data_IF_974822730990
#
_entry.id   IF_974822730990
#
_cell.length_a   1.000
_cell.length_b   1.000
_cell.length_c   1.000
_cell.angle_alpha   90.00
_cell.angle_beta   90.00
_cell.angle_gamma   90.00
#
_symmetry.space_group_name_H-M   'P 1'
#
loop_
_entity.id
_entity.type
_entity.pdbx_description
1 polymer ?
#
# COMPACT_ATOMS: atom_id res chain seq x y z
N UNK A 1 -7.75 15.31 -8.54
CA UNK A 1 -7.04 14.80 -7.29
C UNK A 1 -5.84 14.53 -7.44
N UNK A 2 -5.13 14.96 -6.77
CA UNK A 2 -3.40 15.28 -6.80
C UNK A 2 -2.94 13.72 -6.73
N UNK A 3 -1.93 13.41 -7.61
CA UNK A 3 -1.14 11.94 -7.87
C UNK A 3 0.51 12.05 -7.83
N UNK A 4 1.17 11.53 -7.21
CA UNK A 4 2.44 10.98 -7.43
C UNK A 4 2.79 9.63 -7.76
N UNK A 5 3.67 9.13 -8.60
CA UNK A 5 3.66 8.29 -8.81
C UNK A 5 5.48 8.12 -9.01
N UNK A 6 5.40 6.30 -8.29
CA UNK A 6 6.66 5.56 -7.67
C UNK A 6 7.25 5.12 -8.63
N UNK A 7 8.17 4.83 -9.09
CA UNK A 7 9.12 4.10 -9.70
C UNK A 7 9.93 2.87 -8.61
N UNK A 8 10.44 1.79 -8.80
CA UNK A 8 10.67 1.10 -8.07
C UNK A 8 12.50 0.98 -7.85
N UNK A 9 13.14 1.43 -8.91
CA UNK A 9 14.76 1.98 -9.20
C UNK A 9 14.70 3.26 -8.54
N UNK A 10 14.14 3.87 -8.59
CA UNK A 10 14.34 5.41 -8.66
C UNK A 10 13.93 5.51 -6.68
N UNK A 11 12.39 5.00 -6.81
CA UNK A 11 11.75 5.59 -5.25
C UNK A 11 11.88 4.41 -3.80
N UNK A 12 12.65 3.33 -4.20
CA UNK A 12 12.71 2.15 -3.82
C UNK A 12 11.39 1.48 -3.46
N UNK A 13 10.36 1.38 -4.19
CA UNK A 13 8.61 0.82 -4.07
C UNK A 13 7.81 1.70 -5.62
N UNK A 14 7.06 0.71 -5.95
CA UNK A 14 5.66 0.95 -6.97
C UNK A 14 4.20 1.20 -6.67
N UNK A 15 4.18 2.43 -7.29
CA UNK A 15 2.96 2.55 -6.58
C UNK A 15 2.12 3.98 -6.98
N UNK A 16 1.27 4.56 -6.76
CA UNK A 16 0.63 5.68 -6.67
C UNK A 16 -0.08 6.47 -5.55
N UNK A 17 0.41 7.62 -5.27
CA UNK A 17 -0.02 8.10 -4.21
C UNK A 17 -1.09 9.20 -4.91
N UNK A 18 -2.71 9.53 -3.77
CA UNK A 18 -3.51 10.30 -3.58
C UNK A 18 -3.52 10.95 -2.65
N UNK A 19 -3.12 12.40 -3.15
CA UNK A 19 -3.33 13.39 -2.01
C UNK A 19 -5.24 13.79 -1.57
N UNK A 20 -5.37 13.89 -0.55
CA UNK A 20 -6.85 14.52 0.27
C UNK A 20 -6.68 16.00 -0.04
N UNK A 21 -7.70 16.42 -0.60
CA UNK A 21 -7.61 17.89 -1.35
C UNK A 21 -7.51 18.91 0.45
N UNK A 22 -8.36 17.95 1.10
CA UNK A 22 -9.05 18.60 2.42
C UNK A 22 -7.67 18.74 3.61
N UNK A 23 -6.65 18.17 2.92
CA UNK A 23 -5.53 17.47 4.02
C UNK A 23 -5.69 16.50 5.03
N UNK A 24 -4.59 15.40 5.28
CA UNK A 24 -5.21 14.43 6.31
C UNK A 24 -3.36 14.14 6.59
N UNK A 25 -3.16 13.83 8.19
CA UNK A 25 -2.48 13.59 8.74
C UNK A 25 -2.61 11.72 8.60
N UNK A 26 -3.22 10.92 8.04
CA UNK A 26 -3.50 9.59 8.24
C UNK A 26 -3.49 8.93 6.66
N UNK A 27 -2.61 8.05 6.47
CA UNK A 27 -2.25 7.35 4.97
C UNK A 27 -2.66 5.95 5.56
N UNK A 28 -3.47 5.39 4.40
CA UNK A 28 -3.61 3.73 3.87
C UNK A 28 -2.58 3.51 2.64
N UNK A 29 -2.03 2.73 3.01
CA UNK A 29 -1.49 1.24 2.06
C UNK A 29 -2.28 0.89 1.49
N UNK A 30 -2.84 0.53 0.41
CA UNK A 30 -3.55 0.13 -0.51
C UNK A 30 -3.45 -1.10 -1.49
N UNK A 31 -3.01 -2.15 -1.38
CA UNK A 31 -2.50 -3.28 -2.03
C UNK A 31 -4.02 -4.38 -2.51
N UNK A 32 -4.51 -3.71 -3.40
CA UNK A 32 -5.75 -3.47 -4.08
C UNK A 32 -5.71 -4.43 -5.32
N UNK A 33 -4.36 -5.36 -5.53
CA UNK A 33 -4.08 -6.09 -6.72
C UNK A 33 -2.63 -5.68 -7.84
N UNK A 34 -2.92 -6.13 -8.30
CA UNK A 34 -1.44 -6.15 -9.49
C UNK A 34 -0.49 -5.24 -9.76
N UNK A 35 -2.42 -3.92 -10.33
CA UNK A 35 -1.72 -2.78 -10.85
C UNK A 35 -1.98 -1.61 -10.17
N UNK A 36 -1.07 0.12 -9.32
CA UNK A 36 -1.12 0.64 -8.49
C UNK A 36 -2.55 1.47 -9.22
N UNK A 37 -2.67 1.22 -10.62
CA UNK A 37 -3.44 2.02 -11.15
C UNK A 37 -4.13 1.67 -12.17
N UNK A 38 -4.98 0.36 -11.61
CA UNK A 38 -6.14 -0.27 -12.31
C UNK A 38 -7.62 -0.26 -11.84
N UNK A 39 -8.85 -0.69 -12.49
CA UNK A 39 -10.24 -0.21 -11.76
C UNK A 39 -9.76 -0.74 -10.19
N UNK A 40 -9.61 -1.49 -9.83
CA UNK A 40 -10.01 -2.41 -8.60
C UNK A 40 -9.36 -0.94 -7.50
N UNK A 41 -7.56 -1.07 -7.72
CA UNK A 41 -6.85 0.29 -6.96
C UNK A 41 -7.79 1.68 -6.99
N UNK A 42 -8.08 1.70 -8.10
CA UNK A 42 -8.42 3.34 -8.53
C UNK A 42 -9.52 3.46 -7.74
N UNK A 43 -10.62 2.12 -7.31
CA UNK A 43 -11.90 2.16 -6.34
C UNK A 43 -11.70 2.22 -4.98
N UNK A 44 -11.00 1.41 -4.84
CA UNK A 44 -10.03 1.33 -3.79
C UNK A 44 -9.71 2.87 -2.99
N UNK A 45 -8.88 3.67 -3.92
CA UNK A 45 -8.12 5.00 -3.68
C UNK A 45 -9.21 5.67 -3.12
N UNK A 46 -10.74 5.69 -4.54
CA UNK A 46 -11.45 6.68 -4.10
C UNK A 46 -12.57 6.57 -3.01
N UNK A 47 -12.70 5.36 -2.73
CA UNK A 47 -13.25 5.24 -1.76
C UNK A 47 -12.86 5.45 -0.36
N UNK A 48 -11.44 5.78 -0.23
CA UNK A 48 -10.77 5.63 1.26
C UNK A 48 -10.52 7.09 1.04
N UNK A 49 -10.13 7.94 -0.25
CA UNK A 49 -10.36 9.24 -0.33
C UNK A 49 -11.46 9.49 0.04
N UNK A 50 -12.63 9.49 -0.12
CA UNK A 50 -13.87 10.28 0.33
C UNK A 50 -13.92 10.03 1.68
N UNK A 51 -13.32 9.16 2.00
CA UNK A 51 -13.42 9.05 3.96
C UNK A 51 -12.26 9.91 4.73
N UNK A 52 -11.39 11.04 3.67
CA UNK A 52 -10.57 11.24 4.40
C UNK A 52 -9.44 11.10 5.11
N UNK A 53 -8.44 9.95 4.19
CA UNK A 53 -7.10 9.74 4.35
C UNK A 53 -6.57 9.77 2.76
N UNK A 54 -5.09 10.12 2.79
CA UNK A 54 -4.13 9.63 1.87
C UNK A 54 -4.15 8.45 1.91
N UNK A 55 -3.67 8.47 0.39
CA UNK A 55 -3.71 6.70 -0.08
C UNK A 55 -2.74 6.21 -1.11
N UNK A 56 -2.21 5.60 -0.62
CA UNK A 56 -0.78 4.86 -1.57
C UNK A 56 -1.37 3.34 -1.92
N UNK A 57 -1.49 3.51 -3.40
CA UNK A 57 -1.62 2.15 -3.95
C UNK A 57 -0.05 1.91 -4.26
N UNK A 58 -0.34 0.79 -3.97
CA UNK A 58 1.39 -0.39 -4.07
C UNK A 58 1.08 -1.54 -4.67
N UNK A 59 1.88 -1.55 -5.47
CA UNK A 59 2.11 -3.12 -6.13
C UNK A 59 3.58 -3.82 -5.90
N UNK A 60 3.98 -4.91 -6.05
CA UNK A 60 4.91 -5.48 -6.44
C UNK A 60 5.85 -4.88 -7.45
N UNK A 61 5.24 -4.32 -8.51
CA UNK A 61 6.33 -3.91 -9.60
C UNK A 61 5.48 -3.96 -11.11
N UNK A 62 6.36 -3.29 -12.04
CA UNK A 62 5.91 -2.54 -13.52
C UNK A 62 5.41 -4.07 -14.62
N UNK A 63 6.45 -4.78 -14.62
CA UNK A 63 6.54 -5.61 -15.15
C UNK A 63 5.72 -6.94 -14.80
N UNK A 64 5.76 -7.16 -13.86
CA UNK A 64 5.48 -8.74 -13.24
C UNK A 64 4.63 -8.08 -11.76
N UNK A 65 3.41 -8.60 -11.84
CA UNK A 65 2.86 -7.83 -10.66
C UNK A 65 2.46 -9.14 -9.00
N UNK A 66 3.72 -10.36 -9.67
CA UNK A 66 3.55 -11.15 -9.03
C UNK A 66 4.84 -10.82 -7.57
N UNK A 67 3.75 -11.41 -6.47
CA UNK A 67 3.99 -11.48 -5.38
C UNK A 67 4.91 -12.59 -4.72
N UNK A 68 5.46 -13.06 -5.80
CA UNK A 68 7.12 -13.88 -6.10
C UNK A 68 8.03 -12.88 -4.78
N UNK A 69 8.47 -14.00 -3.66
CA UNK A 69 9.55 -13.01 -3.30
C UNK A 69 9.43 -11.84 -3.05
N UNK A 70 8.27 -11.28 -2.59
CA UNK A 70 8.00 -9.67 -2.50
C UNK A 70 8.54 -9.21 -1.70
N UNK A 71 9.65 -8.13 -1.62
CA UNK A 71 10.45 -7.59 -0.71
C UNK A 71 9.95 -7.00 0.13
N UNK A 72 9.33 -7.22 1.34
CA UNK A 72 8.61 -6.28 2.62
C UNK A 72 9.34 -5.27 2.84
N UNK A 73 10.75 -4.89 2.56
CA UNK A 73 11.27 -3.64 2.20
C UNK A 73 10.78 -2.44 1.67
N UNK A 74 10.36 -3.08 0.43
CA UNK A 74 9.42 -2.16 -0.04
C UNK A 74 8.19 -1.28 0.84
N UNK A 75 7.64 -1.99 1.58
CA UNK A 75 6.78 -1.43 2.43
C UNK A 75 7.07 -0.70 3.26
N UNK A 76 8.44 -1.09 3.72
CA UNK A 76 9.25 -0.22 4.92
C UNK A 76 9.46 1.29 4.41
N UNK A 77 10.08 1.24 2.90
CA UNK A 77 10.40 2.38 2.37
C UNK A 77 9.13 2.83 2.14
N UNK A 78 8.47 2.58 1.80
CA UNK A 78 7.00 3.46 1.56
C UNK A 78 6.04 3.61 2.84
N UNK A 79 6.53 3.09 3.92
CA UNK A 79 6.11 4.12 5.61
C UNK A 79 7.19 5.01 5.79
N UNK A 80 8.30 4.98 5.42
CA UNK A 80 9.52 5.95 5.68
C UNK A 80 8.85 7.11 5.24
N UNK A 81 8.82 7.04 3.82
CA UNK A 81 7.90 8.19 2.58
C UNK A 81 6.96 8.85 3.23
N UNK A 82 6.38 8.36 3.83
CA UNK A 82 4.61 8.78 3.94
C UNK A 82 5.00 9.26 5.34
N UNK A 83 5.53 8.75 6.44
CA UNK A 83 5.83 9.79 7.82
C UNK A 83 6.98 10.73 6.96
N UNK A 84 7.92 10.89 6.11
CA UNK A 84 8.45 12.17 5.61
C UNK A 84 7.91 13.39 5.03
N UNK A 85 6.54 12.74 4.90
CA UNK A 85 5.52 13.66 4.16
C UNK A 85 3.85 13.73 4.47
N UNK A 86 4.13 13.50 6.27
CA UNK A 86 3.50 14.38 6.92
C UNK A 86 2.30 13.53 7.55
N UNK A 87 2.40 12.16 7.49
CA UNK A 87 1.51 11.05 7.85
C UNK A 87 1.51 10.17 8.94
N UNK A 88 0.61 10.79 10.32
CA UNK A 88 1.15 10.42 11.42
C UNK A 88 0.64 9.29 11.66
N UNK A 89 -0.21 8.71 10.79
CA UNK A 89 -1.16 7.49 11.53
C UNK A 89 -1.08 6.82 9.86
N UNK A 90 -0.78 5.21 9.82
CA UNK A 90 -0.40 4.70 8.55
C UNK A 90 -1.12 3.66 8.94
N UNK A 91 -2.44 2.92 7.87
CA UNK A 91 -3.06 1.83 7.84
C UNK A 91 -1.97 1.23 6.59
N UNK A 92 -2.41 -0.34 6.55
CA UNK A 92 -2.20 -0.70 5.44
C UNK A 92 -3.74 -1.86 5.10
N UNK A 93 -4.13 -2.32 3.95
CA UNK A 93 -4.65 -3.50 3.82
C UNK A 93 -4.45 -4.19 2.09
N UNK A 94 -5.11 -5.22 2.34
CA UNK A 94 -4.99 -6.07 1.31
C UNK A 94 -5.76 -7.20 1.00
N UNK A 95 -5.84 -7.75 -0.19
CA UNK A 95 -7.17 -8.93 -0.15
C UNK A 95 -6.33 -10.23 -0.82
N UNK A 96 -6.46 -11.47 -0.09
CA UNK A 96 -5.74 -12.62 -0.42
C UNK A 96 -4.38 -12.51 0.02
N UNK A 97 -3.61 -13.16 -1.61
CA UNK A 97 -1.60 -12.79 -1.26
C UNK A 97 -1.52 -11.56 -0.45
N UNK A 98 -2.24 -10.17 -1.12
CA UNK A 98 -1.73 -9.11 -0.53
C UNK A 98 -2.24 -9.17 0.59
N UNK A 99 -3.53 -9.37 0.81
CA UNK A 99 -3.91 -9.39 2.79
C UNK A 99 -3.03 -10.42 3.38
N UNK A 100 -2.44 -10.95 2.89
CA UNK A 100 -1.42 -11.70 3.67
C UNK A 100 -0.10 -11.19 3.76
N UNK A 101 0.37 -10.26 2.50
CA UNK A 101 1.51 -9.34 3.06
C UNK A 101 1.14 -7.99 3.91
N UNK A 102 0.03 -7.77 3.81
CA UNK A 102 -0.32 -6.59 5.07
C UNK A 102 -0.04 -7.31 6.33
N UNK A 103 -0.63 -8.47 6.55
CA UNK A 103 -0.77 -9.22 8.11
C UNK A 103 0.92 -9.53 8.36
N UNK A 104 1.71 -9.25 7.63
CA UNK A 104 2.77 -9.73 7.81
C UNK A 104 4.24 -8.23 8.17
N UNK A 105 3.46 -7.51 7.29
CA UNK A 105 4.17 -6.19 7.04
C UNK A 105 4.05 -5.40 8.90
N UNK A 106 2.52 -5.38 8.66
CA UNK A 106 1.74 -5.36 10.01
C UNK A 106 2.82 -5.76 11.60
N UNK A 107 3.04 -7.22 11.28
CA UNK A 107 3.75 -8.18 12.03
C UNK A 107 5.06 -7.52 12.03
N UNK A 108 5.93 -7.08 11.23
CA UNK A 108 7.04 -6.74 11.50
C UNK A 108 7.49 -5.04 11.49
N UNK A 109 6.32 -4.27 11.44
CA UNK A 109 6.50 -2.53 11.40
C UNK A 109 5.78 -2.10 12.13
N UNK A 110 6.19 -1.53 13.36
CA UNK A 110 5.37 -0.79 14.45
C UNK A 110 4.95 -0.01 14.30
N UNK A 111 5.11 1.01 13.11
CA UNK A 111 4.58 2.42 12.40
C UNK A 111 3.37 1.84 11.85
N UNK A 112 2.78 0.86 11.68
CA UNK A 112 1.51 0.51 10.97
C UNK A 112 0.67 0.38 12.07
N UNK A 113 -0.52 1.03 12.36
CA UNK A 113 -1.00 1.16 13.34
C UNK A 113 -2.34 0.63 12.50
N UNK A 114 -2.84 0.59 12.03
CA UNK A 114 -3.99 -0.79 11.89
C UNK A 114 -4.48 -1.19 10.47
N UNK A 115 -4.20 -2.49 10.65
CA UNK A 115 -4.45 -3.75 9.34
C UNK A 115 -6.19 -4.29 8.94
N UNK A 116 -6.02 -4.14 7.79
CA UNK A 116 -7.49 -4.57 7.36
C UNK A 116 -7.24 -5.71 6.25
N UNK A 117 -7.12 -7.12 6.56
CA UNK A 117 -6.92 -7.91 5.78
C UNK A 117 -7.87 -9.34 5.26
N UNK A 118 -8.83 -8.45 4.44
CA UNK A 118 -9.90 -9.56 3.27
C UNK A 118 -9.11 -10.46 2.74
N UNK A 119 -9.46 -12.23 3.40
CA UNK A 119 -9.55 -13.16 3.06
C UNK A 119 -8.33 -13.88 2.79
N UNK A 120 -7.32 -12.74 3.67
CA UNK A 120 -5.83 -13.79 3.53
C UNK A 120 -5.91 -14.97 3.70
N UNK A 121 -4.44 -15.80 3.22
CA UNK A 121 -3.94 -17.08 3.67
C UNK A 121 -3.59 -16.87 5.46
N UNK A 122 -3.62 -17.97 6.24
CA UNK A 122 -2.87 -18.24 7.41
C UNK A 122 -1.42 -18.58 7.42
N UNK A 123 -1.03 -18.80 6.62
CA UNK A 123 0.34 -19.18 6.31
C UNK A 123 1.33 -18.20 5.00
N UNK A 124 2.34 -17.96 5.52
CA UNK A 124 2.96 -17.15 4.14
C UNK A 124 3.48 -17.78 2.97
N UNK A 125 3.06 -17.49 2.07
CA UNK A 125 3.14 -17.88 0.54
C UNK A 125 4.29 -16.85 0.08
N UNK A 126 5.05 -17.61 -0.64
CA UNK A 126 6.47 -17.33 -1.58
C UNK A 126 6.06 -16.82 -2.94
N UNK A 127 4.51 -16.72 -2.92
CA UNK A 127 3.56 -15.96 -4.23
C UNK A 127 3.28 -16.64 -5.27
N UNK A 128 3.05 -16.89 -6.53
CA UNK A 128 2.89 -17.28 -7.66
C UNK A 128 3.34 -16.26 -8.83
#
# INVERSE_FOLDING_TARGET
MKKLFFETEKDGFYGTYYVNPKGSDCAVIGLFGDDPNDYMAKCGAKWLHKNGVNVLCMSPGKKNYSHVNFPLERIETAIQWLKNNGNQKIGIMGMSTAGMDALVAASLFSDITLTFALTPSDFVWQGI
#
